data_IF_818789580346
#
_entry.id   IF_818789580346
#
_cell.length_a   1.000
_cell.length_b   1.000
_cell.length_c   1.000
_cell.angle_alpha   90.00
_cell.angle_beta   90.00
_cell.angle_gamma   90.00
#
_symmetry.space_group_name_H-M   'P 1'
#
loop_
_entity.id
_entity.type
_entity.pdbx_description
1 polymer ?
#
# COMPACT_ATOMS: atom_id res chain seq x y z
N UNK A 1 5.23 13.47 -8.19
CA UNK A 1 5.04 12.75 -6.81
C UNK A 1 5.55 11.38 -7.06
N UNK A 2 5.17 10.56 -8.11
CA UNK A 2 5.70 9.10 -7.96
C UNK A 2 7.31 9.19 -7.38
N UNK A 3 7.87 10.10 -7.83
CA UNK A 3 9.64 10.42 -7.27
C UNK A 3 9.85 9.83 -6.03
N UNK A 4 8.72 10.38 -5.01
CA UNK A 4 8.75 10.46 -3.80
C UNK A 4 8.62 9.18 -2.90
N UNK A 5 7.71 8.50 -3.47
CA UNK A 5 7.45 7.25 -2.62
C UNK A 5 8.84 6.15 -3.26
N UNK A 6 8.78 6.60 -4.29
CA UNK A 6 10.22 5.36 -4.83
C UNK A 6 11.44 5.76 -4.03
N UNK A 7 11.61 6.87 -3.60
CA UNK A 7 13.02 7.58 -2.72
C UNK A 7 12.99 6.74 -1.45
N UNK A 8 11.82 6.99 -1.43
CA UNK A 8 11.66 6.32 0.76
C UNK A 8 11.57 4.76 0.35
N UNK A 9 10.57 3.97 -0.57
CA UNK A 9 11.48 2.60 -0.50
C UNK A 9 12.88 2.36 -0.90
N UNK A 10 13.43 3.28 -1.47
CA UNK A 10 14.83 2.91 -2.03
C UNK A 10 15.66 3.33 -0.24
N UNK A 11 15.54 4.58 0.01
CA UNK A 11 16.25 4.60 1.42
C UNK A 11 15.81 3.71 2.65
N UNK A 12 14.78 3.43 2.55
CA UNK A 12 14.55 1.97 3.51
C UNK A 12 15.08 0.66 3.27
N UNK A 13 15.40 0.37 1.55
CA UNK A 13 16.11 -0.78 1.37
C UNK A 13 17.67 -0.56 1.53
N UNK A 14 18.22 0.61 1.24
CA UNK A 14 19.88 1.15 1.38
C UNK A 14 19.96 0.95 3.08
N UNK A 15 18.94 1.75 4.03
CA UNK A 15 19.24 2.35 5.64
C UNK A 15 18.97 0.42 6.13
N UNK A 16 18.05 -0.36 5.53
CA UNK A 16 17.94 -1.75 6.37
C UNK A 16 19.62 -2.41 6.24
N UNK A 17 19.93 -2.47 4.34
CA UNK A 17 21.56 -2.81 4.43
C UNK A 17 22.67 -2.46 4.76
N UNK A 18 22.58 -1.00 5.53
CA UNK A 18 23.26 -0.27 6.47
C UNK A 18 23.39 -1.07 7.92
N UNK A 19 22.37 -1.79 8.44
CA UNK A 19 22.32 -1.95 9.83
C UNK A 19 22.52 -3.16 10.03
N UNK A 20 22.47 -4.11 8.76
CA UNK A 20 22.69 -5.71 8.45
C UNK A 20 24.50 -5.47 8.36
N UNK A 21 25.29 -4.23 8.84
CA UNK A 21 26.95 -4.52 8.40
C UNK A 21 27.08 -5.30 10.19
N UNK A 22 26.87 -6.15 10.63
CA UNK A 22 27.53 -6.70 12.16
C UNK A 22 26.85 -7.28 12.97
N UNK A 23 25.65 -8.30 12.66
CA UNK A 23 24.98 -9.06 13.25
C UNK A 23 23.89 -10.21 12.14
N UNK A 24 24.29 -11.47 12.44
CA UNK A 24 23.62 -12.57 11.75
C UNK A 24 21.98 -12.40 12.03
N UNK A 25 21.42 -11.09 12.31
CA UNK A 25 20.25 -10.79 12.28
C UNK A 25 19.03 -11.80 11.23
N UNK A 26 18.14 -12.49 11.35
CA UNK A 26 17.45 -13.19 10.47
C UNK A 26 16.57 -11.87 9.60
N UNK A 27 17.09 -11.51 8.48
CA UNK A 27 15.79 -11.06 7.64
C UNK A 27 15.12 -11.55 6.93
N UNK A 28 14.43 -11.93 6.63
CA UNK A 28 13.38 -12.65 5.83
C UNK A 28 12.10 -11.69 4.85
N UNK A 29 12.31 -11.92 3.85
CA UNK A 29 11.60 -11.19 2.77
C UNK A 29 10.85 -11.42 1.91
N UNK A 30 9.48 -11.73 1.31
CA UNK A 30 8.87 -12.77 0.53
C UNK A 30 8.18 -11.59 -0.36
N UNK A 31 8.44 -11.39 -1.16
CA UNK A 31 7.99 -10.09 -2.48
C UNK A 31 7.25 -11.51 -3.19
N UNK A 32 6.50 -10.77 -3.72
CA UNK A 32 5.03 -11.13 -4.72
C UNK A 32 5.35 -10.28 -5.59
N UNK A 33 4.54 -10.51 -6.88
CA UNK A 33 4.19 -9.38 -7.65
C UNK A 33 4.45 -9.57 -9.21
N UNK A 34 3.88 -8.59 -10.36
CA UNK A 34 4.17 -8.26 -11.61
C UNK A 34 5.05 -7.03 -11.76
N UNK A 35 5.80 -7.47 -12.53
CA UNK A 35 6.81 -5.83 -13.06
C UNK A 35 6.44 -6.03 -14.75
N UNK A 36 6.00 -5.34 -14.81
CA UNK A 36 5.77 -4.61 -16.41
C UNK A 36 6.42 -4.24 -17.31
N UNK A 37 6.99 -3.87 -18.36
CA UNK A 37 7.31 -3.61 -19.26
C UNK A 37 6.74 -3.17 -20.80
N UNK A 38 6.59 -2.22 -21.45
CA UNK A 38 6.26 -1.96 -22.51
C UNK A 38 6.83 -1.18 -23.31
N UNK A 39 7.67 -1.71 -24.69
CA UNK A 39 8.43 -1.08 -25.32
C UNK A 39 7.80 -1.05 -26.69
N UNK A 40 7.95 0.12 -27.54
CA UNK A 40 6.84 0.28 -28.54
C UNK A 40 8.38 1.40 -29.03
N UNK A 41 8.62 0.84 -30.48
CA UNK A 41 9.38 1.51 -31.55
C UNK A 41 8.74 2.23 -32.95
N UNK A 42 8.33 3.51 -33.07
CA UNK A 42 7.77 3.95 -34.43
C UNK A 42 8.68 4.03 -35.75
N UNK A 43 7.78 3.20 -36.50
CA UNK A 43 8.88 3.06 -37.91
C UNK A 43 8.07 3.24 -38.73
N UNK A 44 7.79 3.90 -40.06
CA UNK A 44 7.28 4.14 -40.59
C UNK A 44 6.14 5.75 -41.18
N UNK A 45 5.54 5.93 -41.70
CA UNK A 45 5.04 7.24 -42.20
C UNK A 45 4.26 7.65 -40.82
N UNK A 46 4.97 9.59 -41.21
CA UNK A 46 4.86 10.30 -39.84
C UNK A 46 3.34 10.28 -39.89
N UNK A 47 2.59 10.64 -40.84
CA UNK A 47 0.85 10.45 -40.27
C UNK A 47 0.03 9.04 -39.79
N UNK A 48 0.94 8.23 -39.99
CA UNK A 48 0.47 6.81 -39.61
C UNK A 48 0.65 6.71 -38.10
N UNK A 49 2.04 7.29 -37.46
CA UNK A 49 3.02 7.06 -36.63
C UNK A 49 1.75 7.96 -35.37
N UNK A 50 1.48 9.11 -36.43
CA UNK A 50 0.72 10.22 -35.27
C UNK A 50 -0.63 9.91 -35.06
N UNK A 51 -1.35 9.15 -35.86
CA UNK A 51 -2.88 8.39 -35.40
C UNK A 51 -2.98 7.31 -34.55
N UNK A 52 -1.45 6.46 -34.36
CA UNK A 52 -0.93 5.49 -32.86
C UNK A 52 -0.48 6.11 -31.69
N UNK A 53 -0.76 7.83 -32.23
CA UNK A 53 -0.27 8.06 -30.56
C UNK A 53 1.52 8.24 -30.36
N UNK A 54 2.09 7.79 -31.54
CA UNK A 54 3.64 7.84 -31.66
C UNK A 54 4.15 8.51 -32.86
N UNK A 55 5.74 8.82 -32.47
CA UNK A 55 6.70 9.46 -33.24
C UNK A 55 7.78 8.34 -34.11
N UNK A 56 8.04 9.41 -35.10
CA UNK A 56 8.55 8.25 -36.03
C UNK A 56 10.42 8.47 -35.29
N UNK A 57 10.82 7.25 -35.37
CA UNK A 57 11.82 6.66 -34.68
C UNK A 57 12.00 7.12 -33.27
N UNK A 58 10.98 7.15 -32.72
CA UNK A 58 10.92 7.72 -30.99
C UNK A 58 11.15 6.07 -30.42
N UNK A 59 11.63 5.58 -29.38
CA UNK A 59 11.40 4.77 -28.24
C UNK A 59 10.99 5.31 -27.29
N UNK A 60 9.43 4.05 -26.74
CA UNK A 60 8.44 4.69 -26.27
C UNK A 60 8.44 3.40 -25.18
N UNK A 61 8.95 3.92 -23.64
CA UNK A 61 8.76 2.26 -22.96
C UNK A 61 7.86 2.99 -22.03
N UNK A 62 6.90 2.27 -21.45
CA UNK A 62 5.95 2.49 -20.55
C UNK A 62 6.46 1.08 -19.48
N UNK A 63 5.85 1.36 -18.17
CA UNK A 63 5.66 0.23 -17.39
C UNK A 63 4.88 0.71 -16.00
N UNK A 64 4.46 -0.71 -15.52
CA UNK A 64 4.09 -1.21 -14.37
C UNK A 64 4.37 -1.61 -13.24
N UNK A 65 4.31 -1.75 -12.40
CA UNK A 65 4.09 -2.30 -10.95
C UNK A 65 3.49 -2.66 -10.05
N UNK A 66 3.38 -3.63 -9.81
CA UNK A 66 2.53 -4.55 -8.24
C UNK A 66 2.84 -4.98 -8.36
N UNK A 67 2.76 -4.84 -6.28
CA UNK A 67 3.90 -5.99 -5.64
C UNK A 67 3.41 -5.88 -4.13
N UNK A 68 3.80 -6.78 -3.34
CA UNK A 68 2.98 -7.25 -1.77
C UNK A 68 4.50 -7.36 -1.16
N UNK A 69 4.98 -7.03 -0.24
CA UNK A 69 5.93 -6.99 0.35
C UNK A 69 5.33 -7.42 1.77
N UNK A 70 5.92 -8.70 2.38
CA UNK A 70 6.10 -9.18 3.32
C UNK A 70 7.66 -9.24 4.33
N UNK A 71 7.84 -8.72 4.83
CA UNK A 71 9.05 -9.23 5.90
C UNK A 71 9.02 -8.58 6.94
N UNK A 72 9.98 -9.78 7.45
CA UNK A 72 10.50 -9.85 8.95
C UNK A 72 12.31 -9.65 9.35
N UNK A 73 12.09 -8.48 10.17
CA UNK A 73 14.06 -8.11 10.66
C UNK A 73 13.84 -8.39 11.99
N UNK A 74 14.92 -9.12 12.68
CA UNK A 74 15.23 -8.66 14.09
C UNK A 74 14.60 -9.38 14.79
N UNK A 75 13.58 -10.54 14.58
CA UNK A 75 12.62 -11.00 15.31
C UNK A 75 11.50 -9.63 16.20
N UNK A 76 11.93 -8.81 16.09
CA UNK A 76 10.71 -7.84 16.37
C UNK A 76 9.87 -6.34 15.06
N UNK A 77 10.16 -6.45 14.00
CA UNK A 77 10.18 -5.53 12.64
C UNK A 77 9.30 -6.22 12.24
N UNK A 78 8.03 -6.13 11.78
CA UNK A 78 7.43 -6.55 10.64
C UNK A 78 7.17 -5.48 9.76
N UNK A 79 7.41 -5.70 8.06
CA UNK A 79 6.72 -5.20 7.03
C UNK A 79 6.45 -5.32 6.23
N UNK A 80 5.05 -4.96 5.90
CA UNK A 80 3.98 -4.73 5.30
C UNK A 80 3.64 -4.03 4.19
N UNK A 81 3.80 -4.13 2.95
CA UNK A 81 3.57 -3.39 1.69
C UNK A 81 2.88 -3.75 0.66
N UNK A 82 1.79 -2.83 0.33
CA UNK A 82 1.15 -3.37 -1.12
C UNK A 82 1.43 -2.07 -1.76
N UNK A 83 2.05 -2.33 -3.40
CA UNK A 83 2.32 -1.44 -4.00
C UNK A 83 1.75 -1.40 -5.25
N UNK A 84 0.78 -0.83 -6.10
CA UNK A 84 0.16 -0.91 -7.36
C UNK A 84 -0.02 0.15 -8.25
N UNK A 85 0.90 0.41 -8.78
CA UNK A 85 1.07 1.96 -9.75
C UNK A 85 -0.29 2.24 -10.96
N UNK A 86 -0.94 1.08 -11.31
CA UNK A 86 -2.32 1.58 -11.85
C UNK A 86 -3.30 1.71 -11.07
N UNK A 87 -3.44 1.89 -9.28
CA UNK A 87 -4.37 1.97 -8.54
C UNK A 87 -4.24 3.64 -8.13
N UNK A 88 -5.32 3.73 -7.62
CA UNK A 88 -4.96 5.09 -6.98
C UNK A 88 -4.20 4.89 -5.57
N UNK A 89 -3.53 6.55 -5.41
CA UNK A 89 -2.91 6.67 -4.15
C UNK A 89 -3.32 5.61 -2.54
N UNK A 90 -4.72 6.04 -2.50
CA UNK A 90 -5.36 5.53 -1.13
C UNK A 90 -5.23 4.22 -1.08
N UNK A 91 -4.96 3.03 -2.32
CA UNK A 91 -4.67 1.78 -1.96
C UNK A 91 -3.64 1.43 -2.18
N UNK A 92 -2.46 2.63 -1.93
CA UNK A 92 -1.56 1.95 -1.61
C UNK A 92 -1.15 2.00 -0.29
N UNK A 93 -0.28 0.95 0.64
CA UNK A 93 -0.21 0.86 1.85
C UNK A 93 1.28 0.36 2.22
N UNK A 94 1.27 0.89 3.37
CA UNK A 94 3.01 0.21 4.27
C UNK A 94 3.00 0.63 5.76
N UNK A 95 3.05 -0.37 6.26
CA UNK A 95 3.36 -0.83 7.61
C UNK A 95 4.04 -1.48 8.22
N UNK A 96 5.04 -0.75 9.35
CA UNK A 96 6.16 -1.36 9.45
C UNK A 96 5.34 -1.42 11.09
N UNK A 97 5.51 -2.48 11.63
CA UNK A 97 5.38 -3.04 13.07
C UNK A 97 6.60 -3.21 14.00
N UNK A 98 6.53 -3.05 15.33
CA UNK A 98 7.93 -3.03 16.23
C UNK A 98 7.02 -3.74 17.15
N UNK A 99 7.62 -4.74 17.61
CA UNK A 99 7.22 -5.59 18.73
C UNK A 99 8.63 -6.31 19.88
N UNK A 100 9.07 -5.00 20.64
CA UNK A 100 10.10 -5.24 21.02
C UNK A 100 9.94 -5.10 22.71
N UNK A 101 8.81 -6.22 22.95
CA UNK A 101 8.34 -6.62 24.30
C UNK A 101 7.60 -5.40 24.88
N UNK A 102 8.49 -4.86 26.08
CA UNK A 102 7.60 -3.30 26.64
C UNK A 102 7.42 -2.20 25.79
N UNK A 103 7.71 -1.98 24.55
CA UNK A 103 7.54 -0.96 23.50
C UNK A 103 7.21 -2.33 22.07
N UNK A 104 5.33 -1.41 21.96
CA UNK A 104 5.34 -1.67 20.97
C UNK A 104 4.64 -0.40 20.05
N UNK A 105 4.81 -0.30 18.26
CA UNK A 105 4.66 0.68 17.77
C UNK A 105 3.91 0.30 16.32
N UNK A 106 4.02 0.94 15.94
CA UNK A 106 3.54 0.73 14.05
C UNK A 106 3.30 2.19 13.34
N UNK A 107 4.44 1.87 12.48
CA UNK A 107 4.26 3.28 11.48
C UNK A 107 3.63 2.94 10.25
N UNK A 108 2.72 4.03 9.39
CA UNK A 108 1.84 3.84 8.04
C UNK A 108 0.62 3.74 8.63
N UNK A 109 0.04 2.45 8.22
CA UNK A 109 -1.16 2.62 7.99
C UNK A 109 -1.78 1.32 8.99
N UNK A 110 -2.51 2.30 9.97
CA UNK A 110 -2.97 1.53 10.67
C UNK A 110 -4.78 1.87 11.47
N UNK A 111 -5.30 0.82 12.00
CA UNK A 111 -7.07 0.78 12.40
C UNK A 111 -7.25 1.69 13.71
N UNK A 112 -8.22 2.53 13.92
CA UNK A 112 -8.67 3.10 15.06
C UNK A 112 -9.87 2.16 15.37
N UNK A 113 -9.69 1.02 16.00
CA UNK A 113 -10.68 0.01 16.55
C UNK A 113 -10.65 0.91 18.14
N UNK A 114 -11.63 1.73 18.59
CA UNK A 114 -12.17 2.03 20.36
C UNK A 114 -12.92 0.46 20.11
N UNK A 115 -12.40 0.04 21.79
CA UNK A 115 -13.42 -1.12 22.14
C UNK A 115 -14.59 -0.75 22.42
N UNK A 116 -14.63 0.21 22.75
CA UNK A 116 -16.01 0.40 23.98
C UNK A 116 -17.25 1.37 22.99
N UNK A 117 -17.29 1.09 21.41
CA UNK A 117 -18.38 1.40 21.31
C UNK A 117 -18.94 0.71 19.54
N UNK A 118 -20.22 0.09 20.02
CA UNK A 118 -20.85 -0.90 19.23
C UNK A 118 -21.08 -0.08 17.64
N UNK A 119 -19.98 0.63 17.20
CA UNK A 119 -20.11 1.39 16.15
C UNK A 119 -18.26 1.48 15.47
N UNK A 120 -18.68 0.25 14.95
CA UNK A 120 -17.35 0.39 13.67
C UNK A 120 -17.13 0.76 12.86
N UNK A 121 -16.43 2.07 13.70
CA UNK A 121 -15.87 3.40 12.64
C UNK A 121 -14.50 2.91 11.71
N UNK A 122 -13.98 1.91 10.88
CA UNK A 122 -13.35 1.12 10.26
C UNK A 122 -12.76 2.62 9.57
N UNK A 123 -11.90 3.50 9.85
CA UNK A 123 -10.97 4.61 9.68
C UNK A 123 -9.64 3.91 9.72
N UNK A 124 -9.25 3.63 8.32
CA UNK A 124 -7.46 3.68 8.48
C UNK A 124 -6.92 5.12 8.56
N UNK A 125 -6.19 5.13 9.40
CA UNK A 125 -5.27 6.17 9.47
C UNK A 125 -3.97 6.01 9.03
N UNK A 126 -2.94 7.09 8.56
CA UNK A 126 -1.74 6.84 8.37
C UNK A 126 -0.64 7.65 9.48
N UNK A 127 0.02 6.86 10.15
CA UNK A 127 1.24 7.80 11.40
C UNK A 127 2.15 6.82 11.46
N UNK A 128 1.92 7.02 13.41
CA UNK A 128 3.05 6.72 14.04
C UNK A 128 2.28 6.55 15.10
N UNK A 129 2.11 5.03 15.75
CA UNK A 129 1.74 4.90 17.20
C UNK A 129 2.67 4.00 17.75
N UNK A 130 2.69 4.23 19.32
CA UNK A 130 3.76 3.78 19.80
C UNK A 130 2.74 3.58 21.53
N UNK A 131 3.30 2.58 21.95
CA UNK A 131 2.63 1.63 23.30
C UNK A 131 4.00 1.07 24.11
N UNK A 132 3.82 1.86 25.25
CA UNK A 132 4.74 1.48 26.49
C UNK A 132 4.71 0.85 27.58
N UNK A 133 4.65 -0.56 27.81
CA UNK A 133 4.46 -1.13 29.36
C UNK A 133 5.42 -0.26 30.14
N UNK A 134 5.02 0.21 31.43
CA UNK A 134 5.89 0.19 32.21
C UNK A 134 4.77 -0.41 33.76
N UNK A 135 5.26 -2.00 34.05
CA UNK A 135 4.81 -2.86 35.08
C UNK A 135 3.18 -2.99 34.52
N UNK A 136 2.15 -2.26 35.56
CA UNK A 136 0.71 -2.23 34.81
C UNK A 136 0.11 -0.87 34.50
N UNK A 137 0.79 -0.05 34.26
CA UNK A 137 0.57 1.30 33.68
C UNK A 137 0.77 1.27 32.00
N UNK A 138 0.18 1.77 30.67
CA UNK A 138 0.69 1.61 29.83
C UNK A 138 0.44 2.94 28.97
N UNK A 139 1.68 3.34 28.36
CA UNK A 139 1.42 4.99 27.90
C UNK A 139 1.57 4.81 26.53
N UNK A 140 0.81 5.47 25.90
CA UNK A 140 0.08 5.38 24.64
C UNK A 140 0.53 6.41 23.83
N UNK A 141 1.21 6.60 22.73
CA UNK A 141 1.41 8.01 21.83
C UNK A 141 0.89 7.65 20.53
N UNK A 142 0.11 8.81 20.10
CA UNK A 142 -0.69 8.59 18.27
C UNK A 142 -0.42 10.19 17.67
N UNK A 143 0.34 10.09 16.75
CA UNK A 143 0.74 10.95 15.62
C UNK A 143 0.40 10.75 14.27
N UNK A 144 -0.82 10.99 13.75
CA UNK A 144 -1.43 10.80 12.88
C UNK A 144 -2.00 11.86 11.85
N UNK A 145 -2.45 11.16 10.33
CA UNK A 145 -3.17 12.04 9.43
C UNK A 145 -3.91 10.86 9.14
N UNK A 146 -5.54 11.68 8.90
CA UNK A 146 -6.95 10.61 8.75
C UNK A 146 -6.61 10.57 7.23
N UNK A 147 -6.20 9.34 6.70
CA UNK A 147 -6.82 9.40 5.15
C UNK A 147 -8.50 8.89 5.36
N UNK A 148 -9.39 9.51 4.88
CA UNK A 148 -10.45 9.28 4.40
C UNK A 148 -11.77 10.22 3.79
N UNK A 149 -12.00 9.55 2.71
CA UNK A 149 -13.34 11.05 2.76
C UNK A 149 -14.41 9.53 2.66
N UNK A 150 -15.82 9.83 3.65
CA UNK A 150 -16.78 9.39 4.37
C UNK A 150 -17.47 9.23 3.15
N UNK A 151 -17.44 7.49 2.69
CA UNK A 151 -18.80 7.39 1.90
C UNK A 151 -19.53 6.44 2.79
N UNK A 152 -21.03 7.76 3.03
CA UNK A 152 -21.75 6.58 3.66
C UNK A 152 -22.62 6.66 2.71
N UNK A 153 -23.23 5.52 2.52
CA UNK A 153 -24.28 4.63 1.80
C UNK A 153 -25.42 4.28 2.37
N UNK A 154 -26.60 5.20 2.32
CA UNK A 154 -27.84 4.99 3.06
C UNK A 154 -28.57 3.77 2.48
N UNK A 155 -28.48 2.54 3.09
CA UNK A 155 -29.54 1.48 2.61
C UNK A 155 -30.65 1.94 3.11
N UNK A 156 -31.77 2.36 2.45
CA UNK A 156 -33.14 2.13 2.91
C UNK A 156 -33.98 0.92 2.57
N UNK A 157 -34.41 -0.13 3.22
CA UNK A 157 -35.21 -1.06 2.81
C UNK A 157 -36.42 -1.25 3.32
N UNK A 158 -37.49 -1.25 2.41
CA UNK A 158 -38.30 -2.37 3.28
C UNK A 158 -38.97 -3.10 1.86
N UNK A 159 -37.94 -4.47 1.66
CA UNK A 159 -38.45 -5.23 0.41
C UNK A 159 -37.59 -5.10 -0.41
N UNK A 160 -36.45 -5.91 -0.32
CA UNK A 160 -35.65 -6.33 -1.88
C UNK A 160 -36.18 -7.68 -2.31
N UNK A 161 -36.41 -7.56 -3.22
CA UNK A 161 -36.72 -8.84 -3.92
C UNK A 161 -36.09 -8.57 -5.69
N UNK A 162 -35.46 -9.54 -5.98
CA UNK A 162 -34.48 -9.03 -7.17
C UNK A 162 -35.09 -10.38 -8.33
N UNK A 163 -36.12 -9.96 -9.26
CA UNK A 163 -36.33 -11.05 -9.93
C UNK A 163 -35.31 -10.88 -11.26
N UNK A 164 -34.45 -11.24 -11.83
CA UNK A 164 -33.30 -11.19 -13.07
C UNK A 164 -34.21 -11.81 -14.27
N UNK A 165 -35.03 -11.20 -15.02
CA UNK A 165 -35.30 -11.81 -16.26
C UNK A 165 -34.39 -11.70 -17.45
N UNK A 166 -34.25 -12.67 -17.88
CA UNK A 166 -32.80 -12.95 -19.03
C UNK A 166 -34.15 -12.61 -20.68
N UNK A 167 -34.23 -11.91 -20.79
CA UNK A 167 -34.15 -12.58 -22.80
C UNK A 167 -33.25 -12.33 -23.40
N UNK A 168 -33.13 -13.60 -24.05
CA UNK A 168 -32.16 -14.21 -25.42
C UNK A 168 -33.17 -13.49 -26.28
N UNK A 169 -32.17 -12.65 -26.81
CA UNK A 169 -32.35 -12.11 -28.27
C UNK A 169 -32.16 -13.33 -29.04
N UNK A 170 -32.71 -14.23 -29.96
CA UNK A 170 -32.18 -14.91 -31.01
C UNK A 170 -31.75 -14.15 -32.39
#
# INVERSE_FOLDING_TARGET
MKLRYLVIVTLLVIGVSLLSQGQEETFEATITGEKTWHLRYGFGSPHGLAQAGMAPNQLHLDQSLAVNITGKALSFLTINAQFDDQKPMNMQSLTVDLDAGDLQGTFGDFPISQEDTFLAYNKELRGIRLDYQIGKAQLSGILSQVEGISESKTFVGRTAHEEITFSLYS
#
